data_IF_903187479540
#
_entry.id   IF_903187479540
#
_cell.length_a   1.000
_cell.length_b   1.000
_cell.length_c   1.000
_cell.angle_alpha   90.00
_cell.angle_beta   90.00
_cell.angle_gamma   90.00
#
_symmetry.space_group_name_H-M   'P 1'
#
loop_
_entity.id
_entity.type
_entity.pdbx_description
1 polymer ?
#
# COMPACT_ATOMS: atom_id res chain seq x y z
N UNK A 1 -4.78 -29.13 8.49
CA UNK A 1 -3.88 -28.85 8.20
C UNK A 1 -3.76 -27.39 8.03
N UNK A 2 -3.46 -26.86 8.16
CA UNK A 2 -3.18 -25.62 7.87
C UNK A 2 -2.80 -24.48 7.03
N UNK A 3 -2.46 -25.68 6.44
CA UNK A 3 -1.88 -24.78 4.91
C UNK A 3 -2.35 -24.06 4.26
N UNK A 4 -4.02 -24.46 3.86
CA UNK A 4 -4.85 -23.64 3.30
C UNK A 4 -5.03 -22.13 4.24
N UNK A 5 -5.20 -22.20 5.40
CA UNK A 5 -5.10 -21.13 6.28
C UNK A 5 -4.44 -19.96 5.41
N UNK A 6 -2.87 -20.68 5.61
CA UNK A 6 -1.69 -19.85 5.58
C UNK A 6 -1.76 -18.75 3.85
N UNK A 7 -1.72 -19.71 2.93
CA UNK A 7 -1.92 -19.22 1.51
C UNK A 7 -3.04 -18.12 1.85
N UNK A 8 -4.24 -18.17 2.34
CA UNK A 8 -5.86 -17.37 2.36
C UNK A 8 -4.83 -16.03 3.30
N UNK A 9 -3.74 -16.03 4.31
CA UNK A 9 -3.27 -15.53 4.81
C UNK A 9 -2.04 -14.45 4.30
N UNK A 10 -2.17 -15.05 2.92
CA UNK A 10 -0.90 -13.85 2.48
C UNK A 10 -1.17 -12.81 1.71
N UNK A 11 -1.92 -11.99 2.21
CA UNK A 11 -2.26 -10.88 1.49
C UNK A 11 -1.07 -9.88 1.97
N UNK A 12 -1.31 -9.16 1.13
CA UNK A 12 0.03 -8.08 1.63
C UNK A 12 -0.59 -6.57 1.14
N UNK A 13 -0.17 -5.99 2.39
CA UNK A 13 -0.41 -4.16 2.25
C UNK A 13 0.90 -3.76 2.67
N UNK A 14 0.54 -2.46 1.63
CA UNK A 14 1.98 -1.44 1.50
C UNK A 14 1.09 -0.09 2.09
N UNK A 15 1.57 0.73 2.85
CA UNK A 15 1.58 1.84 3.00
C UNK A 15 2.41 3.04 2.55
N UNK A 16 1.59 4.20 1.71
CA UNK A 16 2.59 4.94 1.06
C UNK A 16 2.58 6.26 1.59
N UNK A 17 3.11 7.29 1.67
CA UNK A 17 2.91 8.59 1.73
C UNK A 17 3.62 9.59 0.87
N UNK A 18 2.87 10.27 0.33
CA UNK A 18 3.41 11.40 -0.58
C UNK A 18 2.97 12.73 -0.32
N UNK A 19 3.58 13.52 0.13
CA UNK A 19 3.83 14.84 0.46
C UNK A 19 4.10 15.73 -0.30
N UNK A 20 3.74 17.08 -0.36
CA UNK A 20 3.60 17.97 -1.79
C UNK A 20 5.61 17.94 -2.18
N UNK A 21 6.05 18.38 -1.44
CA UNK A 21 7.52 18.47 -1.52
C UNK A 21 8.62 16.84 -1.47
N UNK A 22 7.82 15.61 -1.36
CA UNK A 22 8.59 15.10 -1.93
C UNK A 22 8.87 14.41 -3.44
N UNK A 23 9.56 14.19 -3.19
CA UNK A 23 10.16 13.63 -4.74
C UNK A 23 9.00 12.52 -5.47
N UNK A 24 9.54 11.57 -4.41
CA UNK A 24 8.76 10.33 -5.03
C UNK A 24 7.81 9.35 -3.70
N UNK A 25 6.65 9.00 -3.68
CA UNK A 25 6.23 8.14 -2.78
C UNK A 25 7.18 7.44 -2.24
N UNK A 26 6.70 7.26 -0.65
CA UNK A 26 7.76 7.06 0.15
C UNK A 26 7.06 5.40 0.85
N UNK A 27 7.38 4.40 0.69
CA UNK A 27 7.06 3.23 1.96
C UNK A 27 7.12 3.52 3.62
N UNK A 28 5.95 3.60 3.93
CA UNK A 28 6.23 3.49 5.39
C UNK A 28 5.79 2.84 6.04
N UNK A 29 5.10 1.45 5.37
CA UNK A 29 4.68 0.21 6.23
C UNK A 29 4.37 -0.44 5.25
N UNK A 30 4.70 -1.58 5.61
CA UNK A 30 4.64 -3.39 4.49
C UNK A 30 4.81 -4.40 5.19
N UNK A 31 3.95 -5.13 5.13
CA UNK A 31 3.37 -6.40 5.74
C UNK A 31 2.55 -7.01 5.11
N UNK A 32 2.20 -8.70 5.24
CA UNK A 32 2.01 -10.03 4.63
C UNK A 32 0.79 -10.15 5.54
N UNK A 33 0.30 -11.09 5.45
CA UNK A 33 -0.90 -11.86 6.63
C UNK A 33 -1.45 -10.94 7.71
N UNK A 34 -1.61 -11.32 8.63
CA UNK A 34 -1.89 -10.69 9.94
C UNK A 34 -1.25 -8.70 10.26
N UNK A 35 -0.14 -8.91 9.12
CA UNK A 35 0.10 -7.87 9.50
C UNK A 35 -0.48 -6.90 8.37
N UNK A 36 -0.66 -7.44 7.12
CA UNK A 36 -1.59 -6.27 5.91
C UNK A 36 -2.99 -6.27 6.63
N UNK A 37 -3.83 -7.17 7.55
CA UNK A 37 -4.67 -7.02 8.20
C UNK A 37 -4.56 -5.80 8.84
N UNK A 38 -3.75 -5.80 9.37
CA UNK A 38 -3.69 -4.20 10.59
C UNK A 38 -3.24 -3.48 9.87
N UNK A 39 -2.32 -3.32 8.71
CA UNK A 39 -2.06 -1.96 8.13
C UNK A 39 -3.55 -1.50 7.57
N UNK A 40 -4.09 -2.16 6.70
CA UNK A 40 -5.75 -2.16 6.25
C UNK A 40 -6.53 -1.82 6.98
N UNK A 41 -6.72 -2.28 8.54
CA UNK A 41 -7.25 -1.52 9.43
C UNK A 41 -7.09 -0.59 10.16
N UNK A 42 -5.74 0.32 10.25
CA UNK A 42 -5.42 1.16 10.73
C UNK A 42 -5.65 1.98 9.58
N UNK A 43 -5.65 1.93 8.07
CA UNK A 43 -5.66 3.01 7.20
C UNK A 43 -7.47 3.29 7.67
N UNK A 44 -8.15 2.09 7.50
CA UNK A 44 -9.62 2.56 7.51
C UNK A 44 -10.45 3.34 9.02
N UNK A 45 -9.53 3.30 10.23
CA UNK A 45 -9.76 3.88 11.23
C UNK A 45 -9.60 5.04 11.10
N UNK A 46 -8.52 5.64 10.63
CA UNK A 46 -7.76 7.19 9.90
C UNK A 46 -7.89 7.39 8.64
N UNK A 47 -9.01 6.98 7.93
CA UNK A 47 -9.82 7.35 7.42
C UNK A 47 -8.73 7.40 5.55
N UNK A 48 -7.61 6.58 5.45
CA UNK A 48 -6.35 6.65 4.73
C UNK A 48 -7.30 6.01 3.38
N UNK A 49 -7.46 6.41 2.32
CA UNK A 49 -8.13 5.51 1.28
C UNK A 49 -7.36 3.87 1.14
N UNK A 50 -8.08 3.17 0.48
CA UNK A 50 -7.31 1.81 0.58
C UNK A 50 -7.91 1.44 -0.57
N UNK A 51 -6.68 1.33 -1.57
CA UNK A 51 -6.71 0.61 -3.12
C UNK A 51 -6.48 -0.54 -3.26
N UNK A 52 -7.42 -1.13 -3.74
CA UNK A 52 -7.28 -3.06 -4.05
C UNK A 52 -6.47 -3.18 -5.41
N UNK A 53 -5.23 -3.76 -4.70
CA UNK A 53 -4.61 -4.09 -6.23
C UNK A 53 -3.21 -4.50 -5.86
N UNK A 54 -3.43 -6.52 -5.71
CA UNK A 54 -2.74 -7.37 -5.59
C UNK A 54 -1.28 -7.37 -6.10
N UNK A 55 -1.40 -6.60 -7.16
CA UNK A 55 -0.19 -7.12 -7.81
C UNK A 55 0.57 -6.03 -7.69
N UNK A 56 0.16 -4.91 -7.53
CA UNK A 56 1.05 -3.76 -7.30
C UNK A 56 1.48 -3.91 -5.97
N UNK A 57 0.55 -4.69 -5.09
CA UNK A 57 0.82 -4.54 -3.45
C UNK A 57 2.48 -5.64 -3.22
N UNK A 58 2.54 -7.11 -4.10
CA UNK A 58 3.80 -7.67 -4.04
C UNK A 58 4.53 -7.30 -4.56
N UNK A 59 4.79 -6.52 -5.33
CA UNK A 59 5.47 -5.41 -6.00
C UNK A 59 6.10 -4.43 -5.07
N UNK A 60 5.69 -3.55 -5.00
CA UNK A 60 6.09 -3.00 -3.95
C UNK A 60 6.80 -3.56 -2.43
N UNK A 61 5.54 -4.66 -1.51
CA UNK A 61 6.57 -5.51 -1.04
C UNK A 61 7.99 -5.84 -0.97
N UNK A 62 8.49 -5.88 -1.86
CA UNK A 62 9.96 -6.24 -2.49
C UNK A 62 10.83 -5.18 -1.97
N UNK A 63 10.30 -3.73 -1.74
CA UNK A 63 11.13 -2.86 -1.34
C UNK A 63 11.41 -2.80 0.37
N UNK A 64 11.95 -1.85 0.75
CA UNK A 64 12.31 -1.59 1.99
C UNK A 64 11.42 -0.54 2.76
N UNK A 65 10.86 -0.43 4.17
CA UNK A 65 9.99 0.55 4.60
C UNK A 65 11.14 1.77 4.53
N UNK A 66 10.48 2.80 4.06
CA UNK A 66 11.84 4.13 4.28
C UNK A 66 11.98 4.03 2.61
N UNK A 67 12.08 3.40 1.70
CA UNK A 67 12.22 3.85 0.43
C UNK A 67 11.72 4.54 -0.36
N UNK A 68 11.83 5.03 -1.16
CA UNK A 68 11.02 5.99 -2.14
C UNK A 68 10.85 4.91 -2.97
N UNK A 69 9.82 5.02 -3.70
CA UNK A 69 8.96 3.98 -5.54
C UNK A 69 10.12 4.52 -6.24
N UNK A 70 10.38 3.29 -6.67
CA UNK A 70 11.32 3.53 -7.88
C UNK A 70 11.00 4.09 -9.32
N UNK A 71 11.82 4.57 -9.94
CA UNK A 71 10.71 5.43 -11.45
C UNK A 71 10.69 4.25 -12.36
N UNK A 72 10.74 3.09 -12.09
CA UNK A 72 9.45 2.45 -13.01
C UNK A 72 8.43 2.09 -12.24
N UNK A 73 8.09 2.40 -11.29
CA UNK A 73 6.92 2.34 -10.52
C UNK A 73 6.04 3.61 -10.54
N UNK A 74 6.62 4.66 -10.87
CA UNK A 74 6.21 5.87 -11.21
C UNK A 74 4.43 6.24 -11.05
N UNK A 75 4.54 5.42 -12.74
CA UNK A 75 3.36 5.78 -13.64
C UNK A 75 2.30 4.94 -12.77
N UNK A 76 2.41 3.77 -12.79
CA UNK A 76 1.70 2.99 -12.22
C UNK A 76 1.07 3.16 -10.81
N UNK A 77 1.74 3.81 -10.06
CA UNK A 77 2.03 4.23 -8.52
C UNK A 77 0.80 5.41 -8.41
N UNK A 78 1.14 6.42 -9.36
CA UNK A 78 0.25 7.96 -9.89
C UNK A 78 -0.85 7.66 -10.36
N UNK A 79 -1.00 6.58 -11.16
CA UNK A 79 -2.86 6.88 -11.33
C UNK A 79 -3.20 6.25 -10.21
N UNK A 80 -2.61 5.33 -9.06
CA UNK A 80 -3.23 5.16 -7.87
C UNK A 80 -3.39 6.40 -6.90
N UNK A 81 -2.67 7.21 -6.70
CA UNK A 81 -2.68 8.51 -6.00
C UNK A 81 -3.22 8.98 -6.77
N UNK A 82 -3.55 9.58 -8.24
CA UNK A 82 -4.74 10.21 -8.67
C UNK A 82 -5.79 9.94 -8.61
N UNK A 83 -6.18 8.82 -8.54
CA UNK A 83 -7.61 8.01 -8.65
C UNK A 83 -8.05 8.38 -7.00
N UNK A 84 -7.38 8.38 -6.06
CA UNK A 84 -7.81 8.52 -4.56
C UNK A 84 -7.50 9.82 -4.44
N UNK A 85 -6.87 10.87 -4.99
CA UNK A 85 -6.72 11.95 -4.51
C UNK A 85 -8.46 12.66 -4.87
N UNK A 86 -9.10 12.25 -5.57
CA UNK A 86 -10.50 12.75 -6.33
C UNK A 86 -11.57 12.33 -4.99
N UNK A 87 -10.67 11.47 -4.39
CA UNK A 87 -11.79 11.47 -3.49
C UNK A 87 -11.87 12.25 -2.47
N UNK A 88 -10.69 12.70 -1.93
CA UNK A 88 -10.28 13.10 -0.59
C UNK A 88 -8.27 13.31 -0.43
N UNK A 89 -8.10 14.32 0.06
CA UNK A 89 -7.15 15.13 -0.17
C UNK A 89 -6.27 14.18 1.15
N UNK A 90 -5.31 13.70 0.52
CA UNK A 90 -4.70 12.50 1.76
C UNK A 90 -2.99 12.55 1.51
N UNK A 91 -2.49 12.14 2.58
CA UNK A 91 -0.84 12.40 2.85
C UNK A 91 -0.54 10.83 2.60
N UNK A 92 -1.44 9.66 2.50
CA UNK A 92 -1.08 8.72 2.41
C UNK A 92 -2.00 7.31 2.03
N UNK A 93 -1.49 6.90 1.51
CA UNK A 93 -2.52 5.40 0.86
C UNK A 93 -1.87 4.29 1.07
N UNK A 94 -2.82 3.21 0.81
CA UNK A 94 -2.45 1.90 0.93
C UNK A 94 -3.00 0.44 0.23
N UNK A 95 -2.09 -0.11 -0.11
CA UNK A 95 -2.53 -1.11 -1.30
C UNK A 95 -3.01 -2.33 -0.71
N UNK A 96 -3.62 -2.86 -0.98
CA UNK A 96 -3.57 -4.37 -0.46
C UNK A 96 -4.41 -5.21 -1.38
N UNK A 97 -4.38 -6.29 -1.10
CA UNK A 97 -5.45 -6.89 -1.82
C UNK A 97 -6.72 -7.41 -0.86
N UNK A 98 -7.36 -6.92 -0.49
CA UNK A 98 -8.62 -6.47 0.61
C UNK A 98 -9.84 -6.91 -0.45
#
# INVERSE_FOLDING_TARGET
MMGQSDWKKRKTAIALSYEPNDEAPKIIASGRGFVADRIIEKAQDNQVPVHKDEKLANTLSKLDIGDYIPKELYQVVAEVLVFVDKMDTLKGKVMGDK
#
